data_IF_544900642411
#
_entry.id   IF_544900642411
#
_cell.length_a   1.000
_cell.length_b   1.000
_cell.length_c   1.000
_cell.angle_alpha   90.00
_cell.angle_beta   90.00
_cell.angle_gamma   90.00
#
_symmetry.space_group_name_H-M   'P 1'
#
loop_
_entity.id
_entity.type
_entity.pdbx_description
1 polymer ?
#
# COMPACT_ATOMS: atom_id res chain seq x y z
N UNK A 1 -7.60 5.58 2.22
CA UNK A 1 -9.43 6.45 2.37
C UNK A 1 -10.20 5.09 2.36
N UNK A 2 -10.94 4.87 2.96
CA UNK A 2 -11.95 3.64 2.47
C UNK A 2 -13.57 4.46 2.66
N UNK A 3 -14.65 4.83 2.07
CA UNK A 3 -15.85 4.80 2.05
C UNK A 3 -16.82 3.70 1.80
N UNK A 4 -17.78 3.68 2.52
CA UNK A 4 -19.03 3.37 2.08
C UNK A 4 -20.05 4.09 1.66
N UNK A 5 -20.79 3.65 0.43
CA UNK A 5 -21.97 4.03 0.08
C UNK A 5 -21.84 4.25 -1.45
N UNK A 6 -22.58 4.86 -2.06
CA UNK A 6 -22.95 4.92 -3.43
C UNK A 6 -22.13 5.85 -4.20
N UNK A 7 -21.93 5.97 -5.78
CA UNK A 7 -21.52 6.82 -6.23
C UNK A 7 -21.17 7.64 -5.92
N UNK A 8 -22.32 8.76 -5.95
CA UNK A 8 -22.29 10.31 -5.65
C UNK A 8 -21.79 10.46 -4.42
N UNK A 9 -21.29 9.35 -3.08
CA UNK A 9 -20.77 9.91 -1.73
C UNK A 9 -19.51 9.55 -2.44
N UNK A 10 -19.17 8.56 -3.06
CA UNK A 10 -17.45 8.55 -3.52
C UNK A 10 -16.70 9.37 -4.11
N UNK A 11 -17.91 10.00 -5.48
CA UNK A 11 -17.33 11.31 -5.80
C UNK A 11 -17.11 12.72 -4.81
N UNK A 12 -18.25 12.50 -3.77
CA UNK A 12 -17.95 13.87 -2.60
C UNK A 12 -16.85 13.58 -1.99
N UNK A 13 -16.47 12.13 -1.52
CA UNK A 13 -15.12 11.88 -0.53
C UNK A 13 -13.92 12.50 -1.57
N UNK A 14 -14.58 11.13 -3.30
CA UNK A 14 -13.08 11.68 -3.94
C UNK A 14 -12.29 13.64 -3.88
N UNK A 15 -13.76 14.58 -4.15
CA UNK A 15 -13.22 15.94 -4.37
C UNK A 15 -12.26 16.57 -3.22
N UNK A 16 -12.74 15.62 -1.91
CA UNK A 16 -12.71 16.31 -0.66
C UNK A 16 -11.23 16.18 -0.11
N UNK A 17 -10.93 14.81 -1.10
CA UNK A 17 -9.36 13.96 -1.02
C UNK A 17 -8.54 14.93 -1.75
N UNK A 18 -8.88 15.11 -2.89
CA UNK A 18 -8.20 15.53 -3.91
C UNK A 18 -7.77 16.86 -3.33
N UNK A 19 -9.07 17.80 -2.73
CA UNK A 19 -8.76 19.24 -2.18
C UNK A 19 -7.57 19.34 -0.58
N UNK A 20 -7.57 17.96 -0.09
CA UNK A 20 -6.44 17.97 0.57
C UNK A 20 -5.24 18.28 0.16
N UNK A 21 -4.45 19.42 0.63
CA UNK A 21 -2.59 19.58 0.74
C UNK A 21 -1.88 18.37 1.06
N UNK A 22 -0.93 18.16 0.58
CA UNK A 22 -0.28 16.80 0.80
C UNK A 22 -0.10 15.94 0.01
N UNK A 23 -0.12 14.51 0.36
CA UNK A 23 0.46 13.41 -0.40
C UNK A 23 -1.39 13.20 -1.01
N UNK A 24 -1.28 12.33 -2.57
CA UNK A 24 -1.70 12.12 -3.36
C UNK A 24 -2.23 10.39 -2.42
N UNK A 25 -3.49 10.46 -1.97
CA UNK A 25 -3.56 9.32 -1.02
C UNK A 25 -5.03 8.47 -2.07
N UNK A 26 -4.60 7.09 -2.00
CA UNK A 26 -5.96 6.47 -3.03
C UNK A 26 -7.13 6.29 -1.80
N UNK A 27 -8.09 6.09 -2.92
CA UNK A 27 -9.28 6.12 -1.96
C UNK A 27 -10.01 4.57 -2.39
N UNK A 28 -10.72 4.30 -1.58
CA UNK A 28 -11.04 2.63 -1.93
C UNK A 28 -12.87 2.84 -1.97
N UNK A 29 -13.80 3.00 -2.51
CA UNK A 29 -15.21 2.79 -2.61
C UNK A 29 -15.33 1.46 -2.20
N UNK A 30 -16.53 1.27 -1.18
CA UNK A 30 -17.28 0.16 -0.83
C UNK A 30 -18.69 0.49 -1.04
N UNK A 31 -19.54 -0.92 -1.33
CA UNK A 31 -20.99 -0.86 -1.37
C UNK A 31 -21.69 -1.18 0.39
N UNK A 32 -22.69 -0.90 0.12
CA UNK A 32 -23.32 -1.33 1.75
C UNK A 32 -23.22 -2.65 2.41
N UNK A 33 -22.77 -2.94 3.27
CA UNK A 33 -22.30 -4.46 3.54
C UNK A 33 -21.19 -5.35 2.87
N UNK A 34 -20.52 -4.42 2.13
CA UNK A 34 -19.16 -5.40 1.26
C UNK A 34 -18.16 -4.98 2.48
N UNK A 35 -17.16 -6.25 2.44
CA UNK A 35 -16.72 -6.44 3.57
C UNK A 35 -14.90 -6.80 2.97
N UNK A 36 -15.05 -7.05 1.36
CA UNK A 36 -13.79 -6.86 0.89
C UNK A 36 -12.87 -5.93 1.12
N UNK A 37 -12.28 -5.29 1.88
CA UNK A 37 -11.15 -4.33 1.92
C UNK A 37 -10.37 -4.75 1.35
N UNK A 38 -9.61 -3.97 0.72
CA UNK A 38 -8.27 -3.94 -0.32
C UNK A 38 -7.45 -3.42 0.88
N UNK A 39 -6.58 -4.62 1.65
CA UNK A 39 -5.88 -4.45 2.28
C UNK A 39 -4.37 -3.85 2.14
N UNK A 40 -4.24 -3.57 0.80
CA UNK A 40 -3.09 -3.59 0.46
C UNK A 40 -2.91 -1.55 0.43
N UNK A 41 -4.26 -1.07 0.61
CA UNK A 41 -3.94 0.45 0.95
C UNK A 41 -3.66 0.44 2.57
N UNK A 42 -3.89 -0.56 2.92
CA UNK A 42 -3.95 -0.44 4.47
C UNK A 42 -2.37 -1.08 5.41
N UNK A 43 -1.60 -0.96 4.22
CA UNK A 43 0.05 -1.26 4.66
C UNK A 43 0.71 -0.32 3.96
N UNK A 44 2.28 -0.12 4.60
CA UNK A 44 3.32 0.57 3.78
C UNK A 44 4.44 -0.64 3.05
N UNK A 45 4.54 -1.17 2.05
CA UNK A 45 5.40 -1.69 1.53
C UNK A 45 6.63 -0.98 2.01
N UNK A 46 7.61 -2.24 2.07
CA UNK A 46 8.79 -1.96 2.69
C UNK A 46 10.01 -2.46 1.76
N UNK A 47 10.76 -2.21 1.10
CA UNK A 47 11.69 -3.73 0.26
C UNK A 47 13.31 -2.70 0.97
N UNK A 48 14.11 -3.92 1.32
CA UNK A 48 15.14 -3.93 1.83
C UNK A 48 16.45 -4.41 1.09
N UNK A 49 17.08 -4.13 0.39
CA UNK A 49 18.68 -5.27 -0.29
C UNK A 49 19.71 -4.88 0.59
N UNK A 50 19.76 -6.26 1.12
CA UNK A 50 20.62 -6.51 2.03
C UNK A 50 22.37 -6.59 0.96
N UNK A 51 23.59 -5.89 0.50
CA UNK A 51 24.46 -6.64 0.17
C UNK A 51 25.00 -8.39 1.27
N UNK A 52 24.99 -9.43 1.27
CA UNK A 52 25.61 -10.47 2.21
C UNK A 52 27.06 -10.49 2.02
N UNK A 53 27.72 -10.15 0.56
CA UNK A 53 29.06 -10.23 0.80
C UNK A 53 29.84 -9.12 1.11
N UNK A 54 29.23 -7.70 1.25
CA UNK A 54 29.53 -6.83 1.95
C UNK A 54 31.10 -6.86 3.06
N UNK A 55 31.25 -7.70 3.73
CA UNK A 55 32.41 -8.87 4.63
C UNK A 55 33.13 -9.11 3.40
N UNK A 56 33.42 -9.24 2.41
CA UNK A 56 34.36 -9.51 1.33
C UNK A 56 34.41 -11.08 1.18
N UNK A 57 33.33 -11.76 1.36
CA UNK A 57 32.95 -13.11 0.87
C UNK A 57 31.11 -13.75 1.00
N UNK A 58 30.70 -14.58 0.55
CA UNK A 58 29.33 -15.14 -0.01
C UNK A 58 29.34 -16.41 0.81
N UNK A 59 29.25 -16.97 2.54
CA UNK A 59 29.02 -17.54 3.23
C UNK A 59 27.87 -18.73 2.48
N UNK A 60 27.05 -18.26 1.74
CA UNK A 60 26.36 -19.45 1.31
C UNK A 60 26.86 -20.49 0.05
N UNK A 61 27.74 -19.25 -0.64
CA UNK A 61 28.69 -20.16 -1.82
C UNK A 61 29.73 -20.71 -1.12
N UNK A 62 30.27 -20.43 -0.03
CA UNK A 62 31.02 -21.06 0.63
C UNK A 62 30.84 -22.58 1.00
N UNK A 63 29.32 -23.06 1.64
CA UNK A 63 29.06 -24.13 1.62
C UNK A 63 28.82 -25.41 0.35
N UNK A 64 29.04 -24.43 -1.14
CA UNK A 64 28.30 -25.30 -2.18
C UNK A 64 29.47 -25.88 -2.40
N UNK A 65 29.65 -27.34 -2.66
CA UNK A 65 31.19 -27.89 -2.58
C UNK A 65 30.41 -28.74 -3.69
#
# INVERSE_FOLDING_TARGET
>A
MISYGDSDRLQAVNRDVAARGGEIVPVAGLSHGDTQIPLMLLLHERAVSVNTAAAGGNASLMTIG
#
